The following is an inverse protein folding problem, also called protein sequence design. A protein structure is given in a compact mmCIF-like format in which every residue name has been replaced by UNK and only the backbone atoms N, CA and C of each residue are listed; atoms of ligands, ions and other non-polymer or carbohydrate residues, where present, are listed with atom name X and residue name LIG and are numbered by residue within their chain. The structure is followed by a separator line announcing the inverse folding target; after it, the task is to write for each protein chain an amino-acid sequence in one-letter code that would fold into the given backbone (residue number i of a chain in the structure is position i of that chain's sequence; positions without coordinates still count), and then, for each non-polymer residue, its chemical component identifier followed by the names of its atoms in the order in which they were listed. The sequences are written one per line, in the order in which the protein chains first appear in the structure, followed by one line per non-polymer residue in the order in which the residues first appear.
data_IF_915916714447
#
_entry.id   IF_915916714447
#
_cell.length_a   1.000
_cell.length_b   1.000
_cell.length_c   1.000
_cell.angle_alpha   90.00
_cell.angle_beta   90.00
_cell.angle_gamma   90.00
#
_symmetry.space_group_name_H-M   'P 1'
#
loop_
_entity.id
_entity.type
_entity.pdbx_description
1 polymer ?
#
# COMPACT_ATOMS: atom_id res chain seq x y z
N UNK A 1 -15.14 3.52 -23.63
CA UNK A 1 -14.30 2.80 -23.31
C UNK A 1 -13.68 1.95 -21.94
N UNK A 2 -14.39 1.32 -21.05
CA UNK A 2 -14.21 1.02 -19.76
C UNK A 2 -13.00 0.29 -19.21
N UNK A 3 -12.23 0.50 -18.59
CA UNK A 3 -11.32 0.04 -18.01
C UNK A 3 -11.70 -1.19 -17.13
N UNK A 4 -12.03 -1.94 -17.56
CA UNK A 4 -12.61 -3.22 -16.50
C UNK A 4 -11.14 -3.64 -15.60
N UNK A 5 -11.07 -3.13 -14.73
CA UNK A 5 -10.00 -3.92 -13.23
C UNK A 5 -10.69 -4.95 -12.70
N UNK A 6 -10.11 -5.91 -13.48
CA UNK A 6 -10.42 -7.30 -13.44
C UNK A 6 -10.12 -7.03 -11.47
N UNK A 7 -11.48 -7.60 -11.32
CA UNK A 7 -10.78 -7.44 -9.36
C UNK A 7 -9.99 -8.48 -9.37
N UNK A 8 -8.73 -8.25 -9.04
CA UNK A 8 -7.52 -8.61 -8.75
C UNK A 8 -7.93 -9.47 -7.95
N UNK A 9 -7.60 -10.20 -7.31
CA UNK A 9 -7.72 -11.14 -6.07
C UNK A 9 -6.98 -11.22 -4.66
N UNK A 10 -7.15 -10.44 -4.16
CA UNK A 10 -6.19 -9.30 -3.15
C UNK A 10 -5.70 -10.94 -2.18
N UNK A 11 -6.27 -11.78 -1.96
CA UNK A 11 -6.20 -12.87 -1.50
C UNK A 11 -4.40 -13.50 -2.21
N UNK A 12 -4.27 -13.36 -3.23
CA UNK A 12 -3.23 -13.67 -4.18
C UNK A 12 -1.61 -13.01 -3.66
N UNK A 13 -1.83 -11.92 -2.78
CA UNK A 13 -1.14 -10.72 -2.69
C UNK A 13 -0.24 -11.04 -1.40
N UNK A 14 0.92 -11.25 -1.75
CA UNK A 14 1.64 -11.62 0.30
C UNK A 14 2.83 -10.43 0.51
N UNK A 15 2.36 -10.20 1.63
CA UNK A 15 3.42 -9.16 2.34
C UNK A 15 4.71 -9.74 2.78
N UNK A 16 5.84 -8.93 2.08
CA UNK A 16 6.97 -9.46 2.22
C UNK A 16 7.65 -8.63 3.23
N UNK A 17 7.75 -7.16 3.61
CA UNK A 17 8.29 -6.07 4.57
C UNK A 17 7.00 -5.12 4.09
N UNK A 18 6.90 -4.54 5.65
CA UNK A 18 6.41 -3.10 5.63
C UNK A 18 7.26 -2.26 6.64
N UNK A 19 8.06 -0.97 6.29
CA UNK A 19 8.06 -0.15 6.64
C UNK A 19 7.48 1.17 7.07
N UNK A 20 7.53 1.76 8.33
CA UNK A 20 6.97 2.73 8.13
C UNK A 20 7.97 4.43 8.50
N UNK A 21 7.93 5.66 8.05
CA UNK A 21 8.64 6.38 7.85
C UNK A 21 7.63 7.67 8.68
N UNK A 22 8.08 8.37 9.67
CA UNK A 22 7.50 9.18 10.38
C UNK A 22 7.98 10.03 11.22
N UNK A 23 8.06 11.21 11.65
CA UNK A 23 8.69 12.01 13.09
C UNK A 23 8.00 11.74 13.81
N UNK A 24 6.50 10.93 14.05
CA UNK A 24 5.95 10.64 15.44
C UNK A 24 6.99 9.24 16.19
N UNK A 25 6.87 9.26 17.75
CA UNK A 25 7.31 8.52 18.54
C UNK A 25 6.55 7.03 18.47
N UNK A 26 5.30 6.95 17.88
CA UNK A 26 4.61 5.97 17.35
C UNK A 26 4.21 6.04 16.39
N UNK A 27 4.90 5.33 15.57
CA UNK A 27 4.80 4.98 14.01
C UNK A 27 3.03 4.49 13.67
N UNK A 28 2.46 3.36 14.35
CA UNK A 28 1.39 3.34 14.24
C UNK A 28 0.00 4.07 14.50
N UNK A 29 0.24 5.30 15.49
CA UNK A 29 -0.56 6.50 15.68
C UNK A 29 -0.28 7.41 15.17
N UNK A 30 0.88 7.19 14.06
CA UNK A 30 1.39 8.83 13.33
C UNK A 30 0.17 9.48 12.39
N UNK A 31 0.01 10.67 12.25
CA UNK A 31 -0.91 11.44 12.08
C UNK A 31 -0.25 11.76 10.47
N UNK A 32 0.60 11.91 10.10
CA UNK A 32 1.87 12.06 8.78
C UNK A 32 2.61 10.94 8.61
N UNK A 33 2.30 10.23 7.56
CA UNK A 33 3.18 8.66 7.74
C UNK A 33 3.80 8.83 6.16
N UNK A 34 5.12 8.27 5.67
CA UNK A 34 5.34 7.38 4.81
C UNK A 34 5.28 5.85 4.65
N UNK A 35 4.69 5.23 3.97
CA UNK A 35 4.40 3.09 4.26
C UNK A 35 5.02 2.74 2.78
N UNK A 36 6.07 1.96 3.22
CA UNK A 36 6.90 1.33 2.42
C UNK A 36 6.28 -0.45 2.53
N UNK A 37 5.73 -0.38 1.12
CA UNK A 37 5.17 -2.27 1.24
C UNK A 37 6.26 -2.55 0.15
N UNK A 38 6.93 -3.80 0.53
CA UNK A 38 7.15 -5.17 -0.22
C UNK A 38 6.09 -6.00 -0.31
N UNK A 39 5.91 -6.58 -1.33
CA UNK A 39 4.24 -7.45 -1.72
C UNK A 39 5.15 -8.24 -2.60
N UNK A 40 4.82 -9.47 -2.66
CA UNK A 40 4.45 -10.66 -3.96
C UNK A 40 3.16 -10.50 -4.57
N UNK A 41 3.22 -10.86 -5.99
CA UNK A 41 1.65 -10.62 -6.44
C UNK A 41 1.84 -11.31 -8.19
N UNK A 42 0.99 -11.23 -8.45
CA UNK A 42 0.71 -11.95 -10.19
C UNK A 42 1.16 -10.50 -10.51
N UNK A 43 2.32 -11.63 -11.99
CA UNK A 43 2.81 -10.36 -12.91
C UNK A 43 1.77 -9.59 -13.70
N UNK A 44 1.99 -8.29 -14.04
CA UNK A 44 0.86 -7.85 -15.07
C UNK A 44 0.56 -7.58 -16.15
N UNK A 45 1.81 -8.84 -17.15
CA UNK A 45 1.50 -9.36 -18.10
C UNK A 45 1.11 -11.12 -18.33
N UNK A 46 0.62 -11.43 -17.11
CA UNK A 46 -0.55 -12.87 -16.97
C UNK A 46 0.61 -14.05 -17.01
N UNK A 47 1.65 -13.80 -16.60
CA UNK A 47 2.26 -15.22 -16.60
C UNK A 47 1.99 -15.35 -14.86
N UNK A 48 1.97 -16.96 -14.75
CA UNK A 48 1.80 -17.41 -13.45
C UNK A 48 2.96 -17.37 -12.35
N UNK A 49 3.86 -16.21 -12.60
CA UNK A 49 5.16 -16.02 -11.94
C UNK A 49 4.69 -14.95 -10.73
N UNK A 50 4.99 -15.06 -9.30
CA UNK A 50 4.79 -14.01 -8.26
C UNK A 50 5.99 -13.59 -8.44
N UNK A 51 5.55 -11.83 -8.70
CA UNK A 51 6.68 -10.77 -8.63
C UNK A 51 6.51 -10.20 -7.49
N UNK A 52 7.91 -9.55 -7.21
CA UNK A 52 7.75 -8.54 -5.91
C UNK A 52 7.88 -6.97 -6.35
N UNK A 53 6.96 -6.73 -5.60
CA UNK A 53 6.34 -5.41 -5.71
C UNK A 53 6.69 -4.38 -4.75
N UNK A 54 6.56 -3.10 -5.07
CA UNK A 54 7.22 -2.01 -4.15
C UNK A 54 6.01 -1.07 -4.59
N UNK A 55 5.59 -0.82 -3.06
CA UNK A 55 4.52 0.80 -2.98
C UNK A 55 4.96 0.93 -2.45
N UNK A 56 4.64 2.48 -2.20
CA UNK A 56 5.05 3.91 -1.35
C UNK A 56 3.69 4.63 -1.08
N UNK A 57 3.41 5.00 -0.19
CA UNK A 57 2.08 5.50 0.25
C UNK A 57 1.72 6.48 1.11
N UNK A 58 1.69 7.69 0.80
CA UNK A 58 2.02 8.61 1.77
C UNK A 58 0.71 9.07 2.85
N UNK A 59 0.76 9.23 3.80
CA UNK A 59 -0.60 9.20 4.56
C UNK A 59 -0.39 10.84 5.59
N UNK A 60 -1.83 11.61 5.49
CA UNK A 60 -1.91 12.33 6.68
C UNK A 60 -3.58 12.74 6.85
N UNK A 61 -3.57 12.23 8.12
CA UNK A 61 -4.50 12.47 8.93
C UNK A 61 -4.97 13.76 9.47
N UNK A 62 -6.15 14.18 9.25
CA UNK A 62 -6.45 15.68 9.22
C UNK A 62 -7.43 15.63 10.59
N UNK A 63 -7.03 15.80 11.67
CA UNK A 63 -7.71 15.68 13.11
C UNK A 63 -9.29 16.61 13.11
N UNK A 64 -8.82 18.13 12.43
CA UNK A 64 -9.78 18.80 12.51
C UNK A 64 -11.30 18.41 12.39
N UNK A 65 -10.74 17.43 10.59
CA UNK A 65 -11.67 17.66 9.94
C UNK A 65 -12.55 15.64 9.76
N UNK A 66 -11.27 15.12 10.81
CA UNK A 66 -11.20 13.60 11.08
C UNK A 66 -11.20 12.86 9.61
N UNK A 67 -10.27 13.62 8.59
CA UNK A 67 -10.60 13.18 7.11
C UNK A 67 -8.70 12.45 6.61
N UNK A 68 -8.72 10.93 6.14
CA UNK A 68 -7.73 10.81 5.44
C UNK A 68 -7.04 11.14 4.47
N UNK A 69 -5.84 11.90 4.27
CA UNK A 69 -5.41 11.52 2.70
C UNK A 69 -4.94 10.45 2.36
N UNK A 70 -4.20 10.34 1.34
CA UNK A 70 -3.64 8.84 0.69
C UNK A 70 -2.93 9.23 -0.51
#
# INVERSE_FOLDING_TARGET
MGTTFQRKKVSSLELVKVAIETDDETPLQAKSSVLYIAFRGLAIHGTDESVEWKAVIKSLFNELTGSLAL
#
